data_IF_896544929659
#
_entry.id   IF_896544929659
#
_cell.length_a   1.000
_cell.length_b   1.000
_cell.length_c   1.000
_cell.angle_alpha   90.00
_cell.angle_beta   90.00
_cell.angle_gamma   90.00
#
_symmetry.space_group_name_H-M   'P 1'
#
loop_
_entity.id
_entity.type
_entity.pdbx_description
1 polymer ?
#
# COMPACT_ATOMS: atom_id res chain seq x y z
N UNK A 1 7.40 -16.78 -34.85
CA UNK A 1 7.65 -15.25 -34.18
C UNK A 1 6.71 -15.33 -33.63
N UNK A 2 7.06 -15.59 -31.94
CA UNK A 2 5.62 -15.67 -31.11
C UNK A 2 6.03 -13.86 -30.50
N UNK A 3 4.87 -13.11 -30.52
CA UNK A 3 5.15 -11.59 -30.49
C UNK A 3 5.19 -11.94 -28.81
N UNK A 4 6.25 -11.51 -28.75
CA UNK A 4 6.29 -10.86 -26.59
C UNK A 4 6.07 -9.78 -27.04
N UNK A 5 4.79 -9.69 -26.48
CA UNK A 5 3.74 -8.43 -25.89
C UNK A 5 4.31 -8.51 -24.56
N UNK A 6 5.26 -7.48 -24.53
CA UNK A 6 6.06 -7.11 -23.01
C UNK A 6 4.83 -5.81 -22.51
N UNK A 7 4.43 -6.51 -21.18
CA UNK A 7 3.80 -5.41 -20.52
C UNK A 7 4.00 -4.75 -19.81
N UNK A 8 5.02 -3.29 -20.75
CA UNK A 8 5.94 -2.61 -20.49
C UNK A 8 5.02 -1.11 -20.23
N UNK A 9 4.07 -1.17 -20.71
CA UNK A 9 2.90 -0.21 -21.16
C UNK A 9 2.48 0.85 -19.73
N UNK A 10 2.61 -0.15 -18.79
CA UNK A 10 1.95 0.72 -17.91
C UNK A 10 2.69 1.40 -16.73
N UNK A 11 4.07 0.92 -16.50
CA UNK A 11 5.23 1.25 -15.89
C UNK A 11 5.98 2.38 -16.62
N UNK A 12 5.65 3.00 -17.96
CA UNK A 12 5.68 4.18 -18.35
C UNK A 12 4.98 5.55 -17.68
N UNK A 13 3.85 5.07 -17.06
CA UNK A 13 3.19 6.08 -16.70
C UNK A 13 3.54 6.62 -15.32
N UNK A 14 4.58 5.52 -14.89
CA UNK A 14 4.56 6.19 -13.47
C UNK A 14 5.57 6.83 -13.33
N UNK A 15 5.65 7.72 -12.43
CA UNK A 15 6.70 8.93 -12.18
C UNK A 15 8.43 8.30 -11.99
N UNK A 16 8.97 9.12 -13.05
CA UNK A 16 10.63 8.67 -13.15
C UNK A 16 11.41 8.40 -12.05
N UNK A 17 11.24 9.28 -10.58
CA UNK A 17 11.23 9.05 -9.25
C UNK A 17 10.94 7.85 -8.68
N UNK A 18 9.61 7.31 -8.89
CA UNK A 18 8.70 6.67 -8.46
C UNK A 18 9.22 5.18 -9.24
N UNK A 19 9.76 5.20 -10.28
CA UNK A 19 10.19 4.06 -11.16
C UNK A 19 11.35 3.60 -10.93
N UNK A 20 12.59 4.48 -10.43
CA UNK A 20 13.89 4.03 -10.05
C UNK A 20 14.11 3.87 -8.71
N UNK A 21 13.10 4.31 -7.50
CA UNK A 21 12.55 3.43 -6.47
C UNK A 21 12.03 2.17 -6.29
N UNK A 22 11.60 1.87 -7.63
CA UNK A 22 10.69 0.77 -7.99
C UNK A 22 12.23 -0.22 -7.94
N UNK A 23 12.92 0.13 -9.05
CA UNK A 23 14.17 -0.20 -9.62
C UNK A 23 15.28 -1.01 -8.41
N UNK A 24 15.42 -0.03 -7.61
CA UNK A 24 16.15 -0.20 -6.38
C UNK A 24 15.87 -1.04 -5.92
N UNK A 25 14.52 -1.08 -5.61
CA UNK A 25 14.02 -2.28 -4.19
C UNK A 25 13.60 -3.26 -5.14
N UNK A 26 13.73 -3.48 -5.82
CA UNK A 26 13.31 -4.47 -6.54
C UNK A 26 14.38 -5.49 -6.64
N UNK A 27 15.60 -5.06 -7.05
CA UNK A 27 17.00 -5.62 -7.21
C UNK A 27 17.16 -6.04 -5.76
N UNK A 28 16.59 -5.49 -4.53
CA UNK A 28 16.87 -5.93 -3.33
C UNK A 28 15.68 -7.04 -2.33
N UNK A 29 15.05 -7.70 -3.26
CA UNK A 29 14.20 -8.76 -2.38
C UNK A 29 14.77 -9.27 -1.57
N UNK A 30 16.38 -9.93 -1.84
CA UNK A 30 16.88 -10.53 -0.79
C UNK A 30 17.20 -10.23 0.72
N UNK A 31 17.02 -8.90 1.00
CA UNK A 31 16.61 -7.90 2.27
C UNK A 31 15.30 -8.45 2.99
N UNK A 32 14.66 -8.97 2.16
CA UNK A 32 13.02 -9.00 2.98
C UNK A 32 13.35 -9.86 4.14
N UNK A 33 12.81 -9.77 4.94
CA UNK A 33 13.48 -10.38 6.50
C UNK A 33 12.57 -11.47 6.69
N UNK A 34 13.48 -12.51 7.31
CA UNK A 34 12.46 -13.90 7.76
C UNK A 34 11.18 -14.05 8.35
N UNK A 35 11.21 -12.64 9.29
CA UNK A 35 10.08 -12.79 10.13
C UNK A 35 8.88 -12.60 9.19
N UNK A 36 9.17 -11.73 8.00
CA UNK A 36 7.56 -11.75 6.97
C UNK A 36 7.17 -12.35 5.58
N UNK A 37 8.59 -13.50 5.59
CA UNK A 37 8.56 -14.67 4.53
C UNK A 37 7.23 -15.43 4.45
N UNK A 38 6.12 -15.81 5.58
CA UNK A 38 5.43 -16.50 6.08
C UNK A 38 4.24 -15.33 5.74
N UNK A 39 3.81 -14.62 6.19
CA UNK A 39 2.79 -13.29 5.67
C UNK A 39 3.02 -12.92 4.42
N UNK A 40 4.21 -12.71 3.57
CA UNK A 40 4.04 -12.75 2.14
C UNK A 40 3.71 -13.58 1.68
N UNK A 41 4.11 -14.81 1.71
CA UNK A 41 3.01 -16.60 1.39
C UNK A 41 1.80 -16.23 1.40
N UNK A 42 1.44 -15.81 2.74
CA UNK A 42 -0.02 -15.75 3.36
C UNK A 42 -0.83 -14.93 1.89
N UNK A 43 -0.32 -13.65 2.19
CA UNK A 43 -1.24 -12.39 1.16
C UNK A 43 -0.86 -12.91 -0.87
N UNK A 44 0.10 -13.72 -1.10
CA UNK A 44 0.31 -14.05 -2.21
C UNK A 44 -0.68 -14.53 -2.91
N UNK A 45 -1.08 -15.55 -1.35
CA UNK A 45 -1.80 -17.11 -2.23
C UNK A 45 -3.30 -16.14 -1.59
N UNK A 46 -3.61 -15.64 -0.78
CA UNK A 46 -5.17 -14.34 -0.74
C UNK A 46 -5.04 -13.70 -2.08
N UNK A 47 -4.19 -13.36 -2.68
CA UNK A 47 -4.32 -12.41 -3.89
C UNK A 47 -4.79 -13.67 -5.27
N UNK A 48 -3.84 -14.43 -5.03
CA UNK A 48 -4.28 -15.48 -6.56
C UNK A 48 -5.45 -16.27 -6.05
N UNK A 49 -6.02 -16.66 -5.01
CA UNK A 49 -7.45 -17.35 -4.76
C UNK A 49 -8.26 -16.34 -5.08
N UNK A 50 -8.40 -14.58 -5.30
CA UNK A 50 -9.59 -14.00 -4.85
C UNK A 50 -9.51 -13.31 -6.42
N UNK A 51 -8.57 -13.18 -6.77
CA UNK A 51 -7.93 -12.22 -8.33
C UNK A 51 -8.89 -12.88 -9.28
N UNK A 52 -10.41 -11.82 -9.78
CA UNK A 52 -10.79 -12.22 -10.67
C UNK A 52 -10.22 -11.07 -11.67
N UNK A 53 -10.28 -11.10 -13.54
CA UNK A 53 -9.80 -10.35 -14.57
C UNK A 53 -10.93 -9.34 -14.51
N UNK A 54 -10.68 -8.31 -14.48
CA UNK A 54 -11.60 -6.89 -14.59
C UNK A 54 -12.63 -6.75 -13.19
N UNK A 55 -12.43 -7.37 -12.48
CA UNK A 55 -13.16 -7.18 -11.50
C UNK A 55 -11.84 -6.65 -10.13
N UNK A 56 -12.04 -5.65 -9.65
CA UNK A 56 -11.39 -4.74 -8.20
C UNK A 56 -10.98 -5.99 -6.82
N UNK A 57 -9.78 -6.28 -6.82
CA UNK A 57 -9.34 -6.78 -5.68
C UNK A 57 -9.00 -5.67 -4.65
N UNK A 58 -9.57 -5.88 -3.59
CA UNK A 58 -9.43 -4.16 -2.30
C UNK A 58 -8.40 -4.99 -1.41
N UNK A 59 -7.39 -4.43 -1.15
CA UNK A 59 -6.92 -5.01 0.06
C UNK A 59 -6.51 -3.27 0.99
N UNK A 60 -7.36 -3.63 2.57
CA UNK A 60 -7.22 -2.59 3.16
C UNK A 60 -6.19 -2.97 4.44
N UNK A 61 -5.24 -1.93 4.05
CA UNK A 61 -4.36 -1.81 5.42
C UNK A 61 -4.41 -1.29 6.16
N UNK A 62 -4.05 -2.18 7.45
CA UNK A 62 -5.27 -1.75 9.59
C UNK A 62 -3.72 -1.67 10.15
N UNK A 63 -3.59 -0.52 10.50
CA UNK A 63 -2.95 -0.09 11.53
C UNK A 63 -3.62 0.58 12.77
N UNK A 64 -3.38 1.04 14.13
CA UNK A 64 -3.92 1.68 14.80
C UNK A 64 -4.26 3.76 14.44
N UNK A 65 -3.60 3.98 13.98
CA UNK A 65 -3.86 5.51 14.13
C UNK A 65 -3.98 5.65 12.66
N UNK A 66 -3.94 5.04 11.57
CA UNK A 66 -3.72 5.15 10.13
C UNK A 66 -3.09 5.97 10.06
N UNK A 67 -1.84 6.44 10.27
CA UNK A 67 -1.06 8.15 10.33
C UNK A 67 0.07 7.59 9.09
N UNK A 68 1.08 6.64 9.75
CA UNK A 68 2.24 6.32 9.49
C UNK A 68 2.29 4.41 8.61
N UNK A 69 2.30 3.76 9.59
CA UNK A 69 2.20 2.46 8.89
C UNK A 69 1.86 1.96 7.53
N UNK A 70 0.13 2.03 7.66
CA UNK A 70 -1.04 1.31 6.52
C UNK A 70 -0.99 2.41 5.85
N UNK A 71 -0.42 4.09 5.65
CA UNK A 71 -0.17 4.78 4.34
C UNK A 71 0.40 4.44 3.66
N UNK A 72 2.04 4.32 4.23
CA UNK A 72 2.78 4.15 4.21
C UNK A 72 2.61 1.99 2.58
N UNK A 73 2.17 1.56 3.57
CA UNK A 73 1.82 0.19 2.90
C UNK A 73 0.87 0.50 1.68
N UNK A 74 -0.28 1.01 2.24
CA UNK A 74 -1.07 0.90 0.57
C UNK A 74 -0.62 1.73 0.03
N UNK A 75 0.45 2.96 0.15
CA UNK A 75 0.92 3.79 -1.01
C UNK A 75 1.58 3.15 -2.10
N UNK A 76 2.60 2.47 -1.13
CA UNK A 76 3.90 1.12 -1.66
C UNK A 76 3.27 -0.09 -2.30
N UNK A 77 1.82 -0.23 -1.28
CA UNK A 77 1.11 -1.79 -2.57
C UNK A 77 0.82 -0.94 -3.98
N UNK A 78 -0.15 -0.69 -3.80
CA UNK A 78 -0.05 0.45 -5.23
C UNK A 78 0.55 0.61 -6.43
N UNK A 79 1.80 1.38 -5.67
CA UNK A 79 2.90 1.84 -6.92
C UNK A 79 3.01 0.28 -6.81
N UNK A 80 3.75 -0.75 -6.38
CA UNK A 80 4.14 -2.32 -6.62
C UNK A 80 2.85 -2.73 -7.59
N UNK A 81 1.54 -2.45 -7.76
CA UNK A 81 0.28 -3.10 -8.01
C UNK A 81 0.67 -2.42 -9.73
N UNK A 82 0.69 -1.12 -9.59
CA UNK A 82 1.03 -0.35 -11.52
C UNK A 82 2.28 -0.46 -11.84
N UNK A 83 3.80 -0.90 -11.31
CA UNK A 83 4.79 -1.47 -11.17
C UNK A 83 4.46 -3.03 -11.83
N UNK A 84 4.22 -3.83 -11.58
CA UNK A 84 4.03 -5.16 -12.11
C UNK A 84 2.73 -5.21 -13.13
N UNK A 85 2.29 -4.12 -13.21
CA UNK A 85 0.73 -4.51 -14.17
C UNK A 85 -0.12 -5.17 -13.47
N UNK A 86 -0.77 -5.37 -12.13
CA UNK A 86 -1.94 -5.92 -12.17
C UNK A 86 -2.93 -4.68 -11.89
N UNK A 87 -3.69 -4.27 -12.51
CA UNK A 87 -4.63 -3.38 -12.69
C UNK A 87 -6.02 -3.86 -11.65
N UNK A 88 -6.40 -4.53 -11.24
CA UNK A 88 -7.35 -4.82 -10.44
C UNK A 88 -6.65 -4.77 -8.95
N UNK A 89 -5.76 -5.06 -8.28
CA UNK A 89 -5.38 -5.15 -7.03
C UNK A 89 -5.16 -3.75 -6.84
N UNK A 90 -5.93 -3.08 -5.89
CA UNK A 90 -6.04 -1.93 -5.40
C UNK A 90 -5.88 -1.97 -3.90
N UNK A 91 -4.66 -1.31 -3.09
CA UNK A 91 -4.41 -1.07 -1.94
C UNK A 91 -5.44 0.18 -1.34
N UNK A 92 -5.89 0.11 -0.08
CA UNK A 92 -6.45 1.02 1.05
C UNK A 92 -6.03 1.07 2.21
N UNK A 93 -6.02 2.35 3.13
CA UNK A 93 -5.94 2.68 4.24
C UNK A 93 -6.72 2.45 5.65
N UNK A 94 -6.83 2.27 6.48
CA UNK A 94 -7.89 2.07 7.38
C UNK A 94 -7.29 2.60 9.31
N UNK A 95 -7.18 2.68 10.23
CA UNK A 95 -7.24 2.76 11.56
C UNK A 95 -8.04 2.44 12.20
N UNK A 96 -7.67 1.71 13.42
CA UNK A 96 -9.20 1.06 14.39
C UNK A 96 -9.26 2.39 15.18
N UNK A 97 -8.22 3.38 15.67
CA UNK A 97 -8.22 5.02 16.55
C UNK A 97 -7.61 5.72 15.31
N UNK A 98 -8.01 6.24 14.42
CA UNK A 98 -7.51 7.12 13.36
C UNK A 98 -7.59 8.42 13.85
N UNK A 99 -5.75 8.86 13.34
CA UNK A 99 -5.63 10.34 13.70
C UNK A 99 -5.43 10.91 12.15
N UNK A 100 -4.54 11.46 12.10
CA UNK A 100 -4.33 12.37 10.77
C UNK A 100 -2.76 11.51 9.88
N UNK A 101 -3.33 12.28 8.59
CA UNK A 101 -2.17 11.49 7.62
C UNK A 101 -0.86 12.39 8.40
N UNK A 102 0.02 11.68 8.76
CA UNK A 102 1.13 12.53 9.01
C UNK A 102 2.04 12.85 8.04
N UNK A 103 2.54 14.12 8.31
CA UNK A 103 3.33 14.95 7.83
C UNK A 103 5.13 14.20 7.55
N UNK A 104 5.05 13.66 8.58
CA UNK A 104 6.56 12.80 8.30
C UNK A 104 6.28 11.84 6.71
N UNK A 105 5.32 11.01 7.12
CA UNK A 105 4.94 9.97 6.23
C UNK A 105 4.62 10.78 4.83
N UNK A 106 4.09 11.77 4.45
CA UNK A 106 3.81 12.70 3.14
C UNK A 106 5.52 13.07 2.58
N UNK A 107 5.90 13.51 3.53
CA UNK A 107 7.35 14.05 2.94
C UNK A 107 8.61 12.79 2.47
N UNK A 108 8.40 11.73 2.94
CA UNK A 108 8.98 10.33 3.15
C UNK A 108 8.35 9.75 1.57
N UNK A 109 6.64 9.65 1.12
CA UNK A 109 6.71 9.00 0.27
C UNK A 109 7.06 10.58 -0.78
N UNK A 110 6.60 11.68 -0.86
CA UNK A 110 7.28 12.48 -1.39
C UNK A 110 8.89 12.34 -1.67
N UNK A 111 9.78 11.88 -1.13
CA UNK A 111 11.36 11.68 -1.27
C UNK A 111 11.55 10.76 -2.30
N UNK A 112 10.50 9.67 -3.02
CA UNK A 112 10.39 9.03 -3.96
C UNK A 112 9.79 9.20 -4.98
N UNK A 113 9.29 10.63 -5.10
CA UNK A 113 8.64 11.05 -6.47
C UNK A 113 7.33 11.12 -6.37
N UNK A 114 6.59 10.48 -5.36
CA UNK A 114 4.80 10.22 -4.66
C UNK A 114 4.42 12.03 -4.72
N UNK A 115 3.55 12.60 -5.35
CA UNK A 115 2.93 13.60 -5.57
C UNK A 115 1.53 13.50 -4.51
N UNK A 116 1.76 14.70 -3.52
CA UNK A 116 0.49 14.53 -2.60
C UNK A 116 0.08 15.91 -2.53
N UNK A 117 -1.30 16.48 -2.70
CA UNK A 117 -1.47 17.69 -2.58
C UNK A 117 -3.08 18.20 -1.90
N UNK A 118 -2.78 18.58 -1.12
CA UNK A 118 -3.91 18.62 -0.37
C UNK A 118 -5.47 18.88 -1.05
N UNK A 119 -6.52 18.58 -0.85
CA UNK A 119 -8.00 18.48 -1.43
C UNK A 119 -8.65 19.77 -0.63
N UNK A 120 -9.70 20.44 -1.39
CA UNK A 120 -10.00 21.53 -0.53
C UNK A 120 -10.92 21.04 0.64
N UNK A 121 -11.48 19.48 0.60
CA UNK A 121 -11.99 18.60 1.75
C UNK A 121 -11.32 18.36 2.72
N UNK A 122 -12.02 18.89 3.78
CA UNK A 122 -11.46 18.22 5.35
C UNK A 122 -12.30 17.11 5.96
N UNK A 123 -11.83 16.66 6.75
CA UNK A 123 -12.97 15.31 7.24
C UNK A 123 -12.98 16.34 8.42
N UNK A 124 -13.83 15.21 9.41
CA UNK A 124 -14.06 15.52 11.39
C UNK A 124 -12.33 15.58 11.71
N UNK A 125 -12.15 16.37 12.66
CA UNK A 125 -10.74 16.52 13.19
C UNK A 125 -10.59 15.04 13.93
N UNK A 126 -9.27 14.54 13.43
CA UNK A 126 -8.44 13.22 14.14
C UNK A 126 -8.74 12.99 15.37
N UNK A 127 -8.70 12.07 16.47
CA UNK A 127 -9.08 12.16 17.95
C UNK A 127 -8.36 12.65 18.78
N UNK A 128 -7.09 13.26 18.67
CA UNK A 128 -6.65 14.23 18.71
C UNK A 128 -7.07 15.86 18.66
N UNK A 129 -7.92 16.47 17.75
CA UNK A 129 -8.22 17.30 17.55
C UNK A 129 -7.35 18.16 16.40
N UNK A 130 -6.68 17.52 15.85
CA UNK A 130 -5.49 18.05 14.29
C UNK A 130 -6.59 17.75 13.32
N UNK A 131 -6.15 18.86 12.45
CA UNK A 131 -6.82 18.87 11.23
C UNK A 131 -6.16 17.60 10.25
N UNK A 132 -7.40 16.85 9.58
CA UNK A 132 -7.32 15.85 8.52
C UNK A 132 -7.79 16.05 7.13
N UNK A 133 -6.85 16.66 7.14
CA UNK A 133 -7.18 17.32 5.51
C UNK A 133 -6.83 15.45 4.73
N UNK A 134 -8.26 15.58 3.27
CA UNK A 134 -7.78 14.96 2.31
C UNK A 134 -6.55 15.37 1.44
N UNK A 135 -5.62 14.21 0.92
CA UNK A 135 -5.07 14.35 0.07
C UNK A 135 -5.49 13.40 -1.25
N UNK A 136 -4.71 14.00 -2.36
CA UNK A 136 -4.94 13.11 -3.61
C UNK A 136 -3.51 12.79 -3.87
N UNK A 137 -2.93 11.38 -3.80
CA UNK A 137 -2.07 10.77 -3.61
C UNK A 137 -1.70 10.29 -4.76
N UNK A 138 -0.14 10.82 -5.70
CA UNK A 138 -0.34 9.98 -7.27
C UNK A 138 1.08 9.80 -7.18
N UNK A 139 1.06 8.84 -8.12
CA UNK A 139 2.62 8.11 -8.23
C UNK A 139 2.73 7.68 -9.67
N UNK A 140 1.82 8.35 -10.69
CA UNK A 140 1.95 8.13 -11.92
C UNK A 140 1.37 9.43 -13.13
N UNK A 141 1.55 9.32 -14.40
CA UNK A 141 0.57 10.12 -15.11
C UNK A 141 -0.65 9.37 -15.37
N UNK A 142 -2.02 10.02 -15.41
CA UNK A 142 -3.09 9.57 -15.78
C UNK A 142 -3.11 8.92 -16.97
N UNK A 143 -3.66 8.20 -17.58
CA UNK A 143 -3.61 7.08 -18.78
C UNK A 143 -4.57 8.04 -19.86
N UNK A 144 -4.21 8.47 -21.30
CA UNK A 144 -5.04 9.18 -21.67
C UNK A 144 -6.36 8.09 -21.98
N UNK A 145 -6.76 6.77 -22.04
CA UNK A 145 -7.96 5.88 -21.59
C UNK A 145 -7.66 4.76 -20.51
N UNK A 146 -8.63 4.63 -20.06
CA UNK A 146 -8.91 3.71 -19.38
C UNK A 146 -8.83 3.68 -17.64
N UNK A 147 -8.82 3.05 -16.63
CA UNK A 147 -9.09 2.63 -14.83
C UNK A 147 -7.95 3.62 -14.69
N UNK A 148 -8.48 4.53 -14.23
CA UNK A 148 -6.89 5.45 -13.10
C UNK A 148 -6.91 4.82 -12.09
N UNK A 149 -5.39 4.25 -12.26
CA UNK A 149 -4.50 3.32 -11.47
C UNK A 149 -3.35 3.91 -10.83
N UNK A 150 -3.24 5.22 -11.29
CA UNK A 150 -2.00 6.32 -10.87
C UNK A 150 -2.52 7.17 -9.32
N UNK A 151 -3.27 7.30 -9.09
CA UNK A 151 -3.65 7.96 -7.82
C UNK A 151 -4.89 7.41 -7.08
N UNK A 152 -5.37 8.00 -5.87
CA UNK A 152 -5.92 7.75 -4.83
C UNK A 152 -6.10 8.97 -4.02
N UNK A 153 -7.32 9.36 -3.56
CA UNK A 153 -7.93 9.86 -2.33
C UNK A 153 -7.69 9.46 -1.37
N UNK A 154 -6.59 9.97 0.11
CA UNK A 154 -6.03 9.07 0.80
C UNK A 154 -6.38 10.24 2.14
N UNK A 155 -6.51 9.90 3.70
CA UNK A 155 -6.90 10.36 4.58
C UNK A 155 -7.27 9.72 5.86
N UNK A 156 -6.55 10.13 6.65
CA UNK A 156 -6.91 9.38 8.27
C UNK A 156 -8.03 8.83 8.28
N UNK A 157 -8.46 7.19 8.27
CA UNK A 157 -9.90 6.88 8.39
C UNK A 157 -10.29 5.67 9.34
N UNK A 158 -11.06 5.63 9.29
CA UNK A 158 -11.01 3.95 10.02
C UNK A 158 -11.74 3.14 9.21
N UNK A 159 -11.02 1.77 9.05
CA UNK A 159 -10.83 0.94 8.17
C UNK A 159 -12.55 0.24 7.43
N UNK A 160 -13.34 1.22 8.32
CA UNK A 160 -14.47 0.73 7.83
C UNK A 160 -15.37 1.82 7.10
N UNK A 161 -14.43 3.15 6.82
CA UNK A 161 -15.29 4.33 6.47
C UNK A 161 -15.60 3.88 4.91
N UNK A 162 -16.49 4.29 4.13
CA UNK A 162 -16.95 4.45 3.14
C UNK A 162 -16.67 4.55 1.87
N UNK A 163 -15.44 5.18 1.84
CA UNK A 163 -14.18 5.36 0.85
C UNK A 163 -13.64 3.63 0.97
N UNK A 164 -13.33 2.81 1.93
CA UNK A 164 -12.54 1.65 1.47
C UNK A 164 -14.20 0.28 1.24
N UNK A 165 -13.81 -0.28 0.48
CA UNK A 165 -14.42 -1.55 0.20
C UNK A 165 -14.83 -1.90 1.58
N UNK A 166 -16.65 -2.13 1.07
CA UNK A 166 -17.01 -2.55 2.38
C UNK A 166 -17.27 -4.03 2.50
N UNK A 167 -16.99 -5.12 1.27
CA UNK A 167 -17.43 -6.34 1.69
C UNK A 167 -15.90 -6.96 0.57
N UNK A 168 -15.50 -8.08 0.54
CA UNK A 168 -15.12 -9.73 -0.31
C UNK A 168 -12.99 -8.60 -1.00
N UNK A 169 -13.15 -7.94 0.40
CA UNK A 169 -11.38 -7.48 0.32
C UNK A 169 -10.86 -8.73 1.54
N UNK A 170 -9.18 -8.06 0.87
CA UNK A 170 -8.47 -8.46 1.80
C UNK A 170 -7.98 -7.74 2.85
N UNK A 171 -7.67 -7.75 4.49
CA UNK A 171 -7.57 -7.21 5.14
C UNK A 171 -6.09 -7.07 5.74
N UNK A 172 -4.69 -6.54 6.03
CA UNK A 172 -3.70 -6.52 6.11
C UNK A 172 -3.37 -5.89 7.16
N UNK A 173 -3.18 -7.06 8.41
CA UNK A 173 -2.71 -6.02 9.71
C UNK A 173 -1.18 -5.44 9.68
N UNK A 174 -0.80 -4.23 9.83
CA UNK A 174 0.70 -3.89 9.83
C UNK A 174 1.13 -3.51 11.09
N UNK A 175 0.30 -3.67 12.86
CA UNK A 175 1.02 -3.48 13.89
C UNK A 175 1.31 -4.48 14.65
N UNK A 176 2.62 -4.50 15.25
CA UNK A 176 2.50 -5.54 16.41
C UNK A 176 2.41 -5.62 17.65
N UNK A 177 0.32 -4.86 17.86
CA UNK A 177 -0.53 -5.35 18.38
C UNK A 177 -0.81 -6.91 18.65
N UNK A 178 0.12 -7.50 18.54
CA UNK A 178 0.06 -8.82 19.81
C UNK A 178 -0.78 -9.18 20.66
N UNK A 179 -1.57 -9.80 20.64
CA UNK A 179 -2.30 -9.92 21.85
C UNK A 179 -3.92 -9.29 22.46
N UNK A 180 -5.00 -9.86 22.32
CA UNK A 180 -5.62 -9.41 22.97
C UNK A 180 -7.20 -9.20 22.45
N UNK A 181 -7.14 -8.38 21.34
CA UNK A 181 -8.24 -8.13 20.23
C UNK A 181 -8.19 -7.35 19.08
N UNK A 182 -8.00 -8.70 18.15
CA UNK A 182 -7.86 -9.11 16.35
C UNK A 182 -9.15 -8.06 16.25
N UNK A 183 -9.48 -7.06 15.82
CA UNK A 183 -10.35 -6.33 14.95
C UNK A 183 -11.43 -7.30 14.46
N UNK A 184 -12.29 -8.56 14.70
CA UNK A 184 -13.36 -8.92 13.57
C UNK A 184 -13.06 -7.06 12.66
N UNK A 185 -12.89 -7.99 11.66
CA UNK A 185 -12.49 -6.92 10.57
C UNK A 185 -13.98 -7.59 9.80
N UNK A 186 -15.37 -6.71 9.76
CA UNK A 186 -16.46 -7.36 8.49
C UNK A 186 -16.26 -6.96 7.56
N UNK A 187 -16.67 -7.67 6.57
CA UNK A 187 -16.35 -7.65 4.98
C UNK A 187 -14.85 -7.80 4.68
N UNK A 188 -14.09 -8.28 5.72
CA UNK A 188 -12.87 -9.13 5.01
C UNK A 188 -12.96 -10.58 4.64
N UNK A 189 -12.61 -11.31 3.40
CA UNK A 189 -12.76 -12.40 3.36
C UNK A 189 -11.08 -13.22 3.67
N UNK A 190 -10.46 -12.92 3.75
CA UNK A 190 -8.97 -13.29 4.96
C UNK A 190 -8.49 -11.85 5.52
N UNK A 191 -7.81 -12.46 6.52
CA UNK A 191 -6.76 -11.94 7.56
C UNK A 191 -5.81 -11.97 7.66
N UNK A 192 -4.24 -11.85 6.93
CA UNK A 192 -3.19 -11.27 7.01
C UNK A 192 -2.69 -10.57 8.21
N UNK A 193 -1.77 -10.89 9.31
CA UNK A 193 -0.81 -10.01 9.82
C UNK A 193 0.16 -10.14 9.17
N UNK A 194 1.08 -9.09 9.27
CA UNK A 194 2.11 -8.31 8.93
C UNK A 194 3.00 -7.34 9.38
N UNK A 195 3.25 -7.48 10.75
CA UNK A 195 3.79 -6.31 11.22
C UNK A 195 4.75 -5.58 10.71
N UNK A 196 4.96 -4.77 10.68
CA UNK A 196 6.33 -3.38 10.71
C UNK A 196 6.14 -2.75 12.24
N UNK A 197 7.52 -2.44 12.26
CA UNK A 197 7.97 -1.19 13.35
C UNK A 197 7.48 0.07 13.18
N UNK A 198 7.11 0.72 14.01
CA UNK A 198 6.34 2.17 14.29
C UNK A 198 7.60 3.04 14.52
N UNK A 199 7.92 4.13 12.75
CA UNK A 199 8.82 4.63 12.77
C UNK A 199 8.52 6.32 14.26
N UNK A 200 7.49 6.12 14.42
CA UNK A 200 7.20 7.09 15.49
C UNK A 200 7.92 6.97 16.59
N UNK A 201 8.74 5.79 16.70
CA UNK A 201 9.91 5.79 17.94
C UNK A 201 10.58 6.50 17.97
N UNK A 202 10.84 7.57 16.49
CA UNK A 202 12.01 7.86 16.43
C UNK A 202 11.58 9.54 16.13
N UNK A 203 10.63 9.92 16.38
CA UNK A 203 10.37 11.30 16.04
C UNK A 203 10.16 12.27 16.73
N UNK A 204 11.06 13.09 16.58
CA UNK A 204 12.12 14.33 17.28
C UNK A 204 13.58 13.70 16.94
N UNK A 205 14.16 12.90 17.15
CA UNK A 205 14.93 12.22 16.65
C UNK A 205 15.95 12.51 15.69
N UNK A 206 17.52 12.21 15.56
CA UNK A 206 18.70 12.67 14.31
C UNK A 206 18.21 11.41 13.62
N UNK A 207 17.89 10.77 14.07
CA UNK A 207 17.17 9.55 12.95
C UNK A 207 16.08 9.40 12.31
N UNK A 208 14.91 9.87 12.58
CA UNK A 208 13.81 10.34 12.02
C UNK A 208 13.22 10.46 11.09
N UNK A 209 14.17 10.95 10.17
CA UNK A 209 14.02 10.60 8.21
C UNK A 209 14.48 9.56 7.97
N UNK A 210 15.84 9.15 8.09
CA UNK A 210 16.79 7.70 8.08
C UNK A 210 15.49 6.59 8.22
N UNK A 211 14.51 6.66 9.62
CA UNK A 211 13.80 5.53 10.05
C UNK A 211 12.55 5.22 9.51
N UNK A 212 11.94 6.23 8.53
CA UNK A 212 10.77 6.71 8.08
C UNK A 212 11.26 6.06 6.51
N UNK A 213 12.55 6.17 5.95
CA UNK A 213 12.98 5.30 4.99
C UNK A 213 13.02 4.76 4.93
N UNK A 214 13.80 4.17 5.85
CA UNK A 214 13.84 2.43 6.06
C UNK A 214 12.82 1.84 6.34
N UNK A 215 11.56 2.06 6.60
CA UNK A 215 10.29 1.22 7.08
C UNK A 215 9.70 1.40 5.24
N UNK A 216 9.61 2.39 4.88
CA UNK A 216 9.02 3.18 3.75
C UNK A 216 9.64 1.75 2.49
N UNK A 217 10.97 1.43 2.61
CA UNK A 217 11.38 0.52 1.80
C UNK A 217 11.40 -1.06 2.23
N UNK A 218 11.60 -1.00 3.32
CA UNK A 218 10.97 -2.21 4.20
C UNK A 218 10.00 -3.02 3.38
N UNK A 219 8.99 -1.83 3.64
CA UNK A 219 7.42 -2.37 3.11
C UNK A 219 7.47 -2.83 1.76
N UNK A 220 8.09 -1.54 0.79
CA UNK A 220 8.34 -1.60 -0.80
C UNK A 220 8.83 -2.41 -1.18
N UNK A 221 10.54 -3.07 -0.50
CA UNK A 221 10.35 -4.58 -0.97
C UNK A 221 9.29 -5.73 -0.88
N UNK A 222 8.98 -5.66 -0.02
CA UNK A 222 7.78 -6.63 0.11
C UNK A 222 6.22 -6.41 -0.73
N UNK A 223 5.79 -5.47 -0.83
CA UNK A 223 4.86 -5.27 -1.65
C UNK A 223 5.54 -5.57 -2.47
N UNK A 224 6.49 -4.75 -3.59
CA UNK A 224 6.76 -5.46 -5.39
C UNK A 224 7.16 -6.79 -5.23
N UNK A 225 7.49 -7.35 -4.11
CA UNK A 225 7.99 -9.26 -4.35
C UNK A 225 6.71 -9.85 -4.24
N UNK A 226 5.86 -9.33 -3.08
CA UNK A 226 4.25 -10.14 -2.77
C UNK A 226 3.65 -9.91 -4.69
N UNK A 227 3.62 -8.98 -5.47
CA UNK A 227 3.13 -8.72 -6.38
C UNK A 227 3.65 -9.14 -8.09
N UNK A 228 4.92 -9.13 -7.61
CA UNK A 228 5.35 -9.68 -9.05
C UNK A 228 4.78 -11.54 -8.96
N UNK A 229 5.45 -11.76 -7.49
CA UNK A 229 4.97 -13.60 -7.17
C UNK A 229 3.47 -14.03 -7.59
N UNK A 230 2.84 -12.85 -6.89
CA UNK A 230 1.49 -13.19 -7.33
C UNK A 230 1.17 -13.02 -8.71
N UNK A 231 1.32 -12.32 -9.70
CA UNK A 231 1.49 -11.83 -10.84
C UNK A 231 2.23 -13.28 -11.48
N UNK A 232 3.10 -13.82 -11.24
CA UNK A 232 3.86 -14.99 -11.94
C UNK A 232 2.95 -16.30 -11.31
N UNK A 233 2.03 -16.75 -10.41
CA UNK A 233 1.05 -17.53 -9.82
C UNK A 233 -0.07 -17.38 -11.12
N UNK A 234 -0.52 -15.58 -11.24
CA UNK A 234 -1.71 -15.67 -11.88
C UNK A 234 -1.62 -16.42 -13.33
N UNK A 235 -0.29 -15.93 -14.51
CA UNK A 235 0.07 -16.36 -14.97
C UNK A 235 0.29 -17.66 -15.55
N UNK A 236 0.65 -18.42 -14.49
CA UNK A 236 1.06 -19.95 -14.87
C UNK A 236 -0.77 -20.50 -14.73
N UNK A 237 -1.66 -20.18 -13.92
CA UNK A 237 -2.72 -20.71 -13.50
C UNK A 237 -4.12 -20.77 -15.16
N UNK A 238 -3.29 -20.19 -16.28
CA UNK A 238 -4.25 -19.82 -17.19
C UNK A 238 -3.40 -20.94 -18.25
N UNK A 239 -2.56 -21.53 -18.56
CA UNK A 239 -2.36 -22.76 -19.24
C UNK A 239 -2.68 -24.07 -18.53
#
# INVERSE_FOLDING_TARGET
MLSQTSNSSEREFLFSRVQSQCDLLSSQSDLISHAHLQSCDRLIQAIVSQYVPGEELGVIVICTGNSRRSMLAATMGNIAAAYHGIAELRFYSGGTNPSAFNPRTIRTLEEVGVVIEACKENTLKGDAGEANPKYMVRWGNLPRMGVNRFEIKEFSKIYSDSHNPAKSFLALLVCDEADGSCPNVPGASQRIAMPFQDPKSFDGSELEAIKYSERRDEIGRIMLSIVLKAKHHLASNKC
#
